data_IF_037204526716
#
_entry.id   IF_037204526716
#
_cell.length_a   1.000
_cell.length_b   1.000
_cell.length_c   1.000
_cell.angle_alpha   90.00
_cell.angle_beta   90.00
_cell.angle_gamma   90.00
#
_symmetry.space_group_name_H-M   'P 1'
#
loop_
_entity.id
_entity.type
_entity.pdbx_description
1 polymer ?
#
# COMPACT_ATOMS: atom_id res chain seq x y z
N UNK A 1 5.52 -72.23 38.72
CA UNK A 1 4.57 -71.22 37.74
C UNK A 1 4.54 -70.41 38.28
N UNK A 2 3.97 -69.71 39.77
CA UNK A 2 3.86 -68.13 40.43
C UNK A 2 5.19 -67.75 40.39
N UNK A 3 6.53 -68.24 40.53
CA UNK A 3 7.39 -67.08 40.17
C UNK A 3 8.22 -66.96 39.49
N UNK A 4 7.90 -67.91 37.88
CA UNK A 4 8.02 -67.70 36.60
C UNK A 4 6.87 -66.30 35.90
N UNK A 5 5.84 -66.35 36.16
CA UNK A 5 4.86 -65.37 36.14
C UNK A 5 5.26 -64.22 36.75
N UNK A 6 5.81 -63.64 37.89
CA UNK A 6 6.35 -62.57 38.44
C UNK A 6 7.60 -62.13 37.75
N UNK A 7 8.46 -62.64 37.54
CA UNK A 7 9.80 -62.96 36.69
C UNK A 7 9.52 -62.11 35.28
N UNK A 8 8.53 -62.67 34.23
CA UNK A 8 7.82 -62.12 33.42
C UNK A 8 7.27 -60.78 33.54
N UNK A 9 6.21 -60.52 34.53
CA UNK A 9 5.82 -59.57 34.55
C UNK A 9 6.47 -58.07 35.26
N UNK A 10 7.79 -58.39 35.82
CA UNK A 10 8.64 -57.19 36.24
C UNK A 10 9.63 -56.99 35.21
N UNK A 11 10.18 -58.23 34.10
CA UNK A 11 10.61 -57.80 33.10
C UNK A 11 10.05 -56.90 32.01
N UNK A 12 8.52 -57.26 32.40
CA UNK A 12 7.54 -56.63 30.92
C UNK A 12 7.65 -54.67 31.54
N UNK A 13 7.33 -54.88 33.14
CA UNK A 13 7.25 -53.42 33.83
C UNK A 13 9.15 -52.56 33.45
N UNK A 14 10.04 -53.52 33.25
CA UNK A 14 11.33 -52.81 33.41
C UNK A 14 11.70 -52.17 31.81
N UNK A 15 10.90 -53.39 31.06
CA UNK A 15 11.03 -53.05 29.13
C UNK A 15 10.05 -51.73 29.00
N UNK A 16 8.90 -51.20 29.77
CA UNK A 16 8.26 -49.83 29.60
C UNK A 16 8.49 -49.03 30.39
N UNK A 17 9.82 -48.95 31.69
CA UNK A 17 10.75 -47.57 32.00
C UNK A 17 12.06 -47.27 31.34
N UNK A 18 11.73 -48.08 30.37
CA UNK A 18 13.62 -47.09 29.49
C UNK A 18 12.74 -46.35 28.39
N UNK A 19 11.39 -46.46 27.68
CA UNK A 19 11.51 -45.51 26.58
C UNK A 19 11.02 -43.71 27.65
N UNK A 20 12.27 -42.98 27.94
CA UNK A 20 12.31 -41.70 28.33
C UNK A 20 12.19 -40.67 26.66
N UNK A 21 10.52 -40.28 26.46
CA UNK A 21 10.26 -39.30 25.40
C UNK A 21 10.91 -38.09 25.74
N UNK A 22 12.07 -37.68 24.97
CA UNK A 22 12.47 -36.57 25.00
C UNK A 22 11.76 -35.48 24.14
N UNK A 23 11.00 -34.84 24.96
CA UNK A 23 9.67 -33.78 24.16
C UNK A 23 11.30 -32.87 24.17
N UNK A 24 11.34 -32.33 23.10
CA UNK A 24 11.78 -31.53 21.76
C UNK A 24 11.96 -29.93 22.35
N UNK A 25 12.48 -29.22 23.46
CA UNK A 25 12.32 -28.10 23.89
C UNK A 25 12.37 -27.41 22.65
N UNK A 26 11.14 -26.73 22.35
CA UNK A 26 10.91 -26.07 20.98
C UNK A 26 12.42 -24.35 21.20
N UNK A 27 13.08 -24.00 20.30
CA UNK A 27 13.71 -23.16 20.15
C UNK A 27 12.54 -22.14 19.95
N UNK A 28 12.60 -21.23 21.23
CA UNK A 28 11.75 -20.06 21.11
C UNK A 28 12.77 -18.68 20.89
N UNK A 29 12.30 -17.62 20.01
CA UNK A 29 12.32 -16.42 19.71
C UNK A 29 11.86 -15.47 20.33
N UNK A 30 12.20 -14.55 20.92
CA UNK A 30 12.07 -13.41 21.84
C UNK A 30 12.55 -11.88 21.65
N UNK A 31 11.87 -11.14 21.19
CA UNK A 31 12.36 -9.34 20.94
C UNK A 31 11.48 -9.09 21.92
N UNK A 32 12.35 -8.33 22.80
CA UNK A 32 11.49 -7.24 24.04
C UNK A 32 11.11 -8.42 24.76
N UNK A 33 11.42 -9.11 25.00
CA UNK A 33 10.92 -9.93 26.31
C UNK A 33 9.43 -10.62 25.63
N UNK A 34 9.02 -10.26 24.19
CA UNK A 34 7.61 -11.24 23.85
C UNK A 34 8.01 -11.89 22.82
N UNK A 35 7.48 -12.96 22.80
CA UNK A 35 7.99 -14.81 22.06
C UNK A 35 7.39 -14.27 20.00
N UNK A 36 7.97 -14.31 19.03
CA UNK A 36 7.64 -14.22 17.72
C UNK A 36 7.34 -15.33 17.59
N UNK A 37 6.38 -15.64 16.95
CA UNK A 37 5.93 -16.84 16.04
C UNK A 37 6.44 -16.70 14.77
N UNK A 38 6.89 -18.42 14.45
CA UNK A 38 7.98 -18.19 13.02
C UNK A 38 7.05 -19.76 12.61
N UNK A 39 6.36 -19.63 11.46
CA UNK A 39 6.42 -20.65 10.63
C UNK A 39 7.43 -21.85 10.36
N UNK A 40 8.73 -21.50 9.93
CA UNK A 40 9.50 -22.11 9.73
C UNK A 40 10.28 -22.08 11.39
N UNK A 41 10.51 -23.39 12.25
CA UNK A 41 10.54 -23.28 13.72
C UNK A 41 12.40 -23.48 13.47
N UNK A 42 13.18 -22.43 14.58
CA UNK A 42 14.68 -22.83 14.69
C UNK A 42 14.91 -23.87 14.44
N UNK A 43 16.25 -24.38 13.83
CA UNK A 43 17.10 -25.52 14.07
C UNK A 43 18.17 -25.53 14.14
N UNK A 44 18.75 -26.64 15.47
CA UNK A 44 20.01 -26.86 15.68
C UNK A 44 20.90 -27.56 14.67
N UNK A 45 21.68 -27.00 13.69
CA UNK A 45 22.70 -27.67 12.62
C UNK A 45 24.36 -27.83 12.74
N UNK A 46 25.32 -28.55 12.89
CA UNK A 46 26.00 -28.46 13.38
C UNK A 46 26.55 -27.83 15.04
N UNK A 47 26.22 -27.47 15.52
CA UNK A 47 25.95 -27.04 16.89
C UNK A 47 26.12 -25.42 16.92
N UNK A 48 24.94 -25.29 15.64
CA UNK A 48 24.84 -23.83 15.73
C UNK A 48 23.41 -23.81 15.22
N UNK A 49 22.14 -22.69 16.15
CA UNK A 49 20.81 -22.44 15.59
C UNK A 49 20.79 -21.35 14.47
N UNK A 50 20.48 -22.36 13.80
CA UNK A 50 19.60 -21.61 12.35
C UNK A 50 18.10 -20.64 12.63
N UNK A 51 17.96 -19.33 12.57
CA UNK A 51 17.13 -19.27 12.70
C UNK A 51 16.43 -17.74 11.50
N UNK A 52 14.96 -18.34 10.93
CA UNK A 52 14.49 -17.68 9.77
C UNK A 52 14.85 -16.26 9.70
N UNK A 53 15.51 -16.22 8.28
CA UNK A 53 15.81 -14.64 8.68
C UNK A 53 15.24 -13.21 8.47
N UNK A 54 13.61 -14.06 7.74
CA UNK A 54 12.28 -13.18 7.94
C UNK A 54 11.99 -12.62 8.47
N UNK A 55 11.98 -13.35 9.83
CA UNK A 55 10.75 -13.45 10.92
C UNK A 55 11.95 -12.43 11.41
N UNK A 56 12.91 -12.38 12.16
CA UNK A 56 14.00 -11.27 12.65
C UNK A 56 14.09 -10.51 12.26
N UNK A 57 13.99 -9.88 10.48
CA UNK A 57 13.86 -9.29 10.20
C UNK A 57 12.56 -8.47 10.24
N UNK A 58 11.78 -8.76 10.06
CA UNK A 58 10.31 -8.07 9.96
C UNK A 58 10.48 -7.79 11.10
N UNK A 59 10.49 -8.79 12.47
CA UNK A 59 10.40 -8.33 13.45
C UNK A 59 11.07 -6.78 13.61
N UNK A 60 12.25 -6.43 13.38
CA UNK A 60 12.89 -5.80 13.14
C UNK A 60 12.24 -4.37 12.44
N UNK A 61 11.21 -4.53 11.96
CA UNK A 61 10.53 -3.76 10.80
C UNK A 61 11.57 -3.32 9.78
N UNK A 62 12.55 -4.76 9.37
CA UNK A 62 12.97 -4.18 7.96
C UNK A 62 12.39 -5.06 7.40
N UNK A 63 12.51 -5.02 5.42
CA UNK A 63 11.58 -5.32 5.11
C UNK A 63 12.64 -6.20 4.28
N UNK A 64 11.44 -7.47 3.38
CA UNK A 64 12.36 -8.34 3.22
C UNK A 64 11.88 -9.19 2.19
N UNK A 65 12.59 -8.97 1.01
CA UNK A 65 12.34 -9.43 -0.36
C UNK A 65 13.13 -10.84 -0.95
N UNK A 66 12.80 -11.39 -1.88
CA UNK A 66 13.48 -12.02 -2.72
C UNK A 66 13.50 -11.89 -4.04
N UNK A 67 14.50 -11.59 -4.39
CA UNK A 67 15.24 -11.55 -5.68
C UNK A 67 15.61 -12.39 -6.57
N UNK A 68 14.49 -13.18 -7.28
CA UNK A 68 14.78 -14.62 -7.70
C UNK A 68 15.91 -14.24 -8.78
N UNK A 69 16.22 -13.28 -9.53
CA UNK A 69 17.37 -12.93 -10.76
C UNK A 69 18.47 -13.17 -10.25
N UNK A 70 18.62 -12.14 -9.09
CA UNK A 70 20.24 -12.60 -8.21
C UNK A 70 20.21 -13.33 -7.36
N UNK A 71 19.09 -14.42 -7.08
CA UNK A 71 18.77 -15.20 -6.24
C UNK A 71 19.86 -15.03 -4.76
N UNK A 72 19.17 -13.64 -3.91
CA UNK A 72 19.35 -13.29 -3.00
C UNK A 72 17.86 -12.56 -2.36
N UNK A 73 18.15 -12.59 -1.29
CA UNK A 73 17.49 -12.13 -0.07
C UNK A 73 17.38 -10.48 0.39
N UNK A 74 16.92 -9.56 -0.22
CA UNK A 74 16.80 -8.29 -0.61
C UNK A 74 16.50 -7.45 1.34
N UNK A 75 17.70 -7.17 2.18
CA UNK A 75 17.26 -6.72 3.20
C UNK A 75 17.15 -5.19 2.98
N UNK A 76 15.77 -4.15 3.44
CA UNK A 76 15.11 -3.26 3.12
C UNK A 76 15.12 -2.52 4.29
N UNK A 77 15.86 -1.70 5.39
CA UNK A 77 16.15 -0.78 6.67
C UNK A 77 14.90 -0.16 6.30
N UNK A 78 13.90 0.45 7.42
CA UNK A 78 13.24 1.01 6.76
C UNK A 78 12.90 2.70 6.90
N UNK A 79 14.24 3.07 6.98
CA UNK A 79 15.00 4.44 6.66
C UNK A 79 15.39 4.24 5.01
N UNK A 80 15.14 3.18 4.42
CA UNK A 80 15.74 3.28 3.21
C UNK A 80 14.60 2.75 2.18
N UNK A 81 13.48 2.54 2.65
CA UNK A 81 12.35 2.19 2.23
C UNK A 81 11.84 3.13 1.40
N UNK A 82 11.57 2.88 0.16
CA UNK A 82 11.36 4.03 -0.89
C UNK A 82 9.94 4.71 -0.36
N UNK A 83 10.22 5.81 -0.39
CA UNK A 83 9.09 7.11 0.54
C UNK A 83 7.66 6.15 0.50
N UNK A 84 7.16 5.89 -0.53
CA UNK A 84 5.79 5.90 -1.28
C UNK A 84 5.82 4.30 -1.73
N UNK A 85 4.37 3.56 -1.51
CA UNK A 85 4.39 1.79 -2.50
C UNK A 85 3.42 2.27 -2.87
N UNK A 86 3.16 1.67 -4.41
CA UNK A 86 2.19 1.26 -4.70
C UNK A 86 0.89 0.59 -4.01
N UNK A 87 -0.24 0.67 -4.19
CA UNK A 87 -1.22 0.12 -2.78
C UNK A 87 -2.30 -0.71 -3.60
N UNK A 88 -2.41 -0.45 -5.08
CA UNK A 88 -3.05 -0.91 -5.98
C UNK A 88 -3.14 -0.28 -7.30
N UNK A 89 -3.40 -0.80 -8.24
CA UNK A 89 -3.53 -0.10 -10.05
C UNK A 89 -4.84 -0.32 -10.20
N UNK A 90 -5.04 0.01 -11.07
CA UNK A 90 -6.16 -0.75 -12.46
C UNK A 90 -6.31 -0.44 -13.48
N UNK A 91 -5.82 -0.79 -14.76
CA UNK A 91 -5.69 -0.54 -16.20
C UNK A 91 -7.17 -0.21 -16.57
N UNK A 92 -7.45 0.57 -17.34
CA UNK A 92 -9.21 0.72 -17.82
C UNK A 92 -9.09 1.19 -19.47
N UNK A 93 -9.10 0.77 -20.15
CA UNK A 93 -9.41 0.70 -21.52
C UNK A 93 -10.08 1.85 -21.62
N UNK A 94 -9.86 2.95 -22.47
CA UNK A 94 -10.61 3.57 -23.51
C UNK A 94 -10.34 4.03 -24.48
N UNK A 95 -11.45 4.72 -24.92
CA UNK A 95 -11.72 4.68 -26.72
C UNK A 95 -10.50 5.23 -27.91
N UNK A 96 -9.32 6.03 -26.82
CA UNK A 96 -8.06 6.84 -27.25
C UNK A 96 -6.64 6.10 -27.04
N UNK A 97 -6.94 4.84 -26.04
CA UNK A 97 -5.97 4.08 -25.73
C UNK A 97 -6.20 3.48 -24.07
N UNK A 98 -5.18 3.85 -23.18
CA UNK A 98 -5.68 3.50 -21.78
C UNK A 98 -5.27 4.27 -20.61
N UNK A 99 -5.82 4.27 -19.52
CA UNK A 99 -5.35 5.20 -18.15
C UNK A 99 -4.84 3.57 -17.36
N UNK A 100 -3.76 4.18 -16.44
CA UNK A 100 -3.87 3.29 -15.24
C UNK A 100 -4.05 4.24 -13.79
N UNK A 101 -5.46 4.09 -13.51
CA UNK A 101 -5.88 4.19 -11.94
C UNK A 101 -4.69 3.79 -10.84
N UNK A 102 -4.03 4.40 -10.17
CA UNK A 102 -3.69 3.92 -9.03
C UNK A 102 -3.72 4.42 -7.54
N UNK A 103 -3.50 4.08 -6.43
CA UNK A 103 -3.27 4.73 -4.99
C UNK A 103 -2.35 4.26 -4.66
N UNK A 104 -1.32 4.96 -4.25
CA UNK A 104 0.34 5.48 -3.54
C UNK A 104 -0.14 5.48 -2.15
N UNK A 105 0.93 4.81 -1.31
CA UNK A 105 0.82 5.01 -0.20
C UNK A 105 1.97 5.82 0.47
N UNK A 106 2.56 6.80 1.20
CA UNK A 106 3.36 7.18 2.16
C UNK A 106 3.64 6.63 3.03
N UNK A 107 4.67 5.55 3.06
CA UNK A 107 5.10 4.58 4.56
C UNK A 107 6.38 5.23 5.04
N UNK A 108 7.14 6.79 4.47
CA UNK A 108 8.00 7.38 5.25
C UNK A 108 7.14 7.74 6.05
N UNK A 109 8.21 8.22 7.44
CA UNK A 109 7.78 9.50 7.81
C UNK A 109 8.24 10.47 7.92
N UNK A 110 7.65 11.02 6.80
CA UNK A 110 8.35 12.28 6.30
C UNK A 110 7.11 12.37 5.02
N UNK A 111 6.96 14.05 4.60
CA UNK A 111 6.14 14.99 3.82
C UNK A 111 7.38 15.51 2.73
N UNK A 112 6.71 15.59 1.50
CA UNK A 112 7.71 15.88 0.44
C UNK A 112 6.66 16.44 -0.81
N UNK A 113 7.24 17.89 -1.47
CA UNK A 113 6.71 18.61 -2.47
C UNK A 113 6.81 17.79 -3.70
N UNK A 114 7.93 17.19 -4.03
CA UNK A 114 7.61 16.51 -5.42
C UNK A 114 7.64 14.95 -5.31
N UNK A 115 6.82 14.59 -5.73
CA UNK A 115 7.19 12.77 -5.53
C UNK A 115 6.53 12.35 -7.09
N UNK A 116 7.58 11.80 -7.34
CA UNK A 116 7.05 11.65 -9.22
C UNK A 116 6.81 9.77 -9.25
N UNK A 117 5.54 9.34 -9.63
CA UNK A 117 5.65 7.72 -10.22
C UNK A 117 5.50 7.86 -11.51
N UNK A 118 6.91 7.24 -12.06
CA UNK A 118 6.88 6.54 -13.53
C UNK A 118 6.92 4.97 -13.26
N UNK A 119 6.18 4.95 -14.48
CA UNK A 119 5.19 3.21 -14.65
C UNK A 119 5.64 2.96 -15.95
N UNK A 120 6.49 1.90 -16.09
CA UNK A 120 7.34 1.22 -17.53
C UNK A 120 6.07 0.15 -17.56
N UNK A 121 5.29 0.07 -18.54
CA UNK A 121 4.53 -0.52 -19.12
C UNK A 121 4.81 -2.04 -19.71
N UNK A 122 4.29 -3.07 -19.19
CA UNK A 122 5.34 -4.21 -19.76
C UNK A 122 4.69 -5.02 -21.07
N UNK A 123 5.42 -5.96 -21.73
CA UNK A 123 4.78 -6.40 -22.85
C UNK A 123 4.58 -8.04 -22.24
N UNK A 124 4.04 -9.18 -22.34
CA UNK A 124 3.74 -10.23 -22.02
C UNK A 124 5.33 -11.09 -21.57
N UNK A 125 6.77 -10.82 -22.77
CA UNK A 125 7.50 -11.19 -22.67
C UNK A 125 8.55 -10.16 -21.50
N UNK A 126 7.88 -9.71 -20.76
CA UNK A 126 8.60 -8.70 -19.73
C UNK A 126 9.01 -7.50 -20.35
N UNK A 127 9.17 -6.79 -21.42
CA UNK A 127 10.08 -5.71 -22.26
C UNK A 127 9.11 -4.55 -22.06
N UNK A 128 9.46 -3.65 -21.44
CA UNK A 128 9.33 -2.15 -21.47
C UNK A 128 8.76 -1.27 -22.76
N UNK A 129 8.07 -1.43 -22.89
CA UNK A 129 6.56 -1.02 -24.74
C UNK A 129 6.21 0.66 -24.21
N UNK A 130 6.39 1.01 -23.51
CA UNK A 130 6.09 2.73 -22.74
C UNK A 130 6.47 2.90 -21.46
N UNK A 131 6.68 3.76 -21.13
CA UNK A 131 6.86 4.56 -19.79
C UNK A 131 5.95 5.85 -19.95
N UNK A 132 5.37 5.91 -18.19
CA UNK A 132 4.54 6.94 -18.32
C UNK A 132 4.88 7.49 -16.82
N UNK A 133 4.57 8.90 -16.65
CA UNK A 133 4.79 9.56 -15.75
C UNK A 133 3.87 10.45 -15.36
N UNK A 134 3.55 11.00 -13.77
CA UNK A 134 2.95 11.85 -13.32
C UNK A 134 3.43 11.87 -11.63
N UNK A 135 3.09 13.04 -11.17
CA UNK A 135 3.24 13.51 -9.61
C UNK A 135 2.06 13.25 -8.93
N UNK A 136 2.25 13.10 -7.35
CA UNK A 136 1.35 13.07 -6.61
C UNK A 136 1.20 14.48 -5.85
N UNK A 137 0.28 15.08 -5.25
CA UNK A 137 -0.04 16.29 -4.37
C UNK A 137 1.27 16.12 -3.33
N UNK A 138 1.57 17.67 -3.42
CA UNK A 138 2.73 18.11 -2.41
C UNK A 138 1.67 17.70 -1.00
N UNK A 139 2.16 17.37 0.08
CA UNK A 139 2.30 17.38 1.14
C UNK A 139 0.93 15.80 1.81
N UNK A 140 1.15 14.57 0.97
CA UNK A 140 0.58 13.58 1.41
C UNK A 140 1.32 13.14 2.77
N UNK A 141 0.95 12.99 3.83
CA UNK A 141 1.24 12.76 5.20
C UNK A 141 1.62 11.38 5.68
N UNK A 142 2.44 11.17 5.67
CA UNK A 142 2.57 9.96 6.38
C UNK A 142 1.53 8.60 6.51
N UNK A 143 1.67 7.75 6.50
CA UNK A 143 0.56 6.72 6.41
C UNK A 143 -0.64 7.10 5.60
N UNK A 144 -0.85 8.09 4.57
CA UNK A 144 -1.87 8.57 4.05
C UNK A 144 -2.06 7.60 2.36
N UNK A 145 -2.39 7.60 1.59
CA UNK A 145 -2.57 7.71 0.31
C UNK A 145 -2.69 8.18 -0.50
N UNK A 146 -2.46 9.27 -1.72
CA UNK A 146 -2.72 10.10 -2.80
C UNK A 146 -3.39 9.07 -3.93
N UNK A 147 -4.19 9.29 -4.67
CA UNK A 147 -4.58 8.65 -6.08
C UNK A 147 -3.69 9.14 -7.21
N UNK A 148 -3.59 8.51 -8.27
CA UNK A 148 -2.91 9.01 -9.64
C UNK A 148 -3.62 8.34 -10.78
N UNK A 149 -3.57 9.17 -11.76
CA UNK A 149 -3.82 8.65 -12.62
C UNK A 149 -2.74 8.71 -14.08
N UNK A 150 -2.47 7.81 -14.92
CA UNK A 150 -1.34 7.72 -15.88
C UNK A 150 -2.03 7.85 -17.22
N UNK A 151 -1.72 8.24 -18.55
CA UNK A 151 -2.75 8.39 -19.34
C UNK A 151 -1.70 7.71 -20.90
N UNK A 152 -2.14 6.65 -21.29
CA UNK A 152 -1.61 6.76 -22.62
C UNK A 152 -2.63 6.81 -23.51
N UNK A 153 -2.03 7.54 -25.02
CA UNK A 153 -2.61 7.29 -26.25
C UNK A 153 -2.03 6.11 -26.92
N UNK A 154 -1.59 5.34 -26.39
CA UNK A 154 -0.63 4.61 -27.39
C UNK A 154 -2.21 3.22 -27.44
N UNK A 155 -1.95 2.47 -28.99
CA UNK A 155 -3.06 1.36 -29.31
C UNK A 155 -2.73 0.22 -28.83
N UNK A 156 -1.70 0.30 -28.31
CA UNK A 156 -0.82 -1.03 -27.42
C UNK A 156 -1.64 -1.73 -26.22
N UNK A 157 -3.04 -1.50 -25.89
CA UNK A 157 -3.25 -1.81 -24.98
C UNK A 157 -3.66 -3.21 -24.61
N UNK A 158 -3.57 -3.77 -25.85
CA UNK A 158 -3.63 -5.37 -26.11
C UNK A 158 -2.10 -5.83 -25.46
N UNK A 159 -1.25 -5.44 -25.32
CA UNK A 159 0.24 -5.79 -25.55
C UNK A 159 0.35 -5.61 -23.78
N UNK A 160 -0.04 -5.35 -23.19
CA UNK A 160 0.08 -4.45 -21.44
C UNK A 160 -0.61 -5.94 -20.93
N UNK A 161 0.75 -6.55 -20.50
CA UNK A 161 0.12 -7.62 -19.25
C UNK A 161 0.77 -7.63 -17.85
N UNK A 162 1.48 -6.45 -17.27
CA UNK A 162 2.13 -5.82 -16.03
C UNK A 162 2.33 -3.99 -16.22
N UNK A 163 2.48 -3.90 -15.14
CA UNK A 163 2.80 -2.35 -15.05
C UNK A 163 4.04 -2.57 -13.52
N UNK A 164 5.08 -2.03 -13.82
CA UNK A 164 6.68 -1.80 -13.04
C UNK A 164 6.31 -0.63 -12.50
N UNK A 165 6.31 -0.02 -11.36
CA UNK A 165 6.71 1.52 -10.77
C UNK A 165 7.82 1.54 -10.40
N UNK A 166 8.34 2.63 -10.28
CA UNK A 166 9.72 3.40 -9.46
C UNK A 166 9.11 4.70 -8.92
N UNK A 167 9.09 5.08 -7.95
CA UNK A 167 8.86 6.43 -7.14
C UNK A 167 10.02 6.60 -6.45
N UNK A 168 10.21 8.53 -7.10
CA UNK A 168 10.82 9.20 -6.63
C UNK A 168 10.49 10.15 -5.53
N UNK A 169 10.96 10.28 -4.60
CA UNK A 169 10.36 11.96 -4.13
C UNK A 169 11.72 12.49 -3.46
N UNK A 170 11.37 13.59 -3.49
CA UNK A 170 12.27 14.99 -3.45
C UNK A 170 11.91 16.13 -2.61
N UNK A 171 12.88 17.12 -1.88
CA UNK A 171 11.64 18.29 -1.26
C UNK A 171 11.12 17.71 -0.11
N UNK A 172 11.92 17.27 0.99
CA UNK A 172 11.32 17.17 2.33
C UNK A 172 10.90 17.82 2.51
N UNK A 173 9.77 18.32 2.99
CA UNK A 173 9.12 19.62 3.54
C UNK A 173 8.39 19.08 5.01
N UNK A 174 7.81 20.01 6.34
CA UNK A 174 7.66 19.72 7.12
C UNK A 174 6.04 20.23 6.99
N UNK A 175 5.11 19.62 7.47
CA UNK A 175 3.82 20.06 7.09
C UNK A 175 3.05 19.23 8.70
N UNK A 176 2.05 20.22 8.97
CA UNK A 176 0.95 19.82 9.89
C UNK A 176 -0.03 18.98 9.18
N UNK A 177 -0.63 17.94 9.52
CA UNK A 177 -1.34 17.33 8.48
C UNK A 177 -3.02 18.05 8.38
N UNK A 178 -3.53 17.66 7.28
CA UNK A 178 -4.70 18.49 7.15
C UNK A 178 -5.40 17.89 7.55
N UNK A 179 -6.73 18.55 8.63
CA UNK A 179 -7.45 18.39 9.42
C UNK A 179 -9.03 19.51 8.61
N UNK A 180 -9.80 18.40 7.49
CA UNK A 180 -10.49 18.78 7.08
C UNK A 180 -11.71 18.14 7.09
N UNK A 181 -12.89 18.53 7.14
CA UNK A 181 -14.33 17.65 6.78
C UNK A 181 -14.97 18.16 5.85
N UNK A 182 -15.16 17.15 4.65
CA UNK A 182 -16.39 17.16 3.88
C UNK A 182 -17.84 16.85 3.99
N UNK A 183 -18.39 17.93 3.89
CA UNK A 183 -19.53 18.70 3.80
C UNK A 183 -20.38 18.78 2.34
N UNK A 184 -21.65 18.20 2.24
CA UNK A 184 -22.40 18.67 1.06
C UNK A 184 -22.01 17.76 -0.05
N UNK A 185 -21.49 16.75 -0.15
CA UNK A 185 -21.53 16.00 -1.25
C UNK A 185 -22.12 15.74 -2.35
N UNK A 186 -22.55 16.73 -3.82
CA UNK A 186 -23.35 16.22 -4.60
C UNK A 186 -22.79 16.08 -5.65
N UNK A 187 -23.51 14.49 -6.67
CA UNK A 187 -22.96 14.35 -7.77
C UNK A 187 -24.13 14.40 -8.81
N UNK A 188 -23.47 15.19 -9.51
CA UNK A 188 -24.45 15.94 -10.63
C UNK A 188 -24.11 15.42 -11.80
N UNK A 189 -25.07 15.14 -13.24
CA UNK A 189 -24.39 14.83 -14.40
C UNK A 189 -25.39 15.88 -15.13
N UNK A 190 -24.86 16.49 -16.53
CA UNK A 190 -25.50 17.29 -17.35
C UNK A 190 -25.81 16.58 -18.73
N UNK A 191 -26.99 15.72 -18.63
CA UNK A 191 -27.88 15.13 -19.86
C UNK A 191 -27.65 16.23 -21.09
N UNK A 192 -27.59 17.39 -21.08
CA UNK A 192 -27.38 18.77 -22.14
C UNK A 192 -26.12 19.14 -22.92
N UNK A 193 -25.67 18.24 -22.23
CA UNK A 193 -23.96 18.54 -23.03
C UNK A 193 -23.89 16.78 -23.48
N UNK A 194 -23.29 17.27 -25.39
CA UNK A 194 -22.94 16.36 -25.78
C UNK A 194 -21.47 15.33 -25.56
N UNK A 195 -21.01 15.70 -23.87
CA UNK A 195 -20.33 14.70 -23.17
C UNK A 195 -20.66 14.12 -21.78
N UNK A 196 -21.00 13.40 -21.73
CA UNK A 196 -21.24 12.97 -20.00
C UNK A 196 -20.35 12.73 -18.65
N UNK A 197 -20.32 13.82 -18.22
CA UNK A 197 -18.84 14.57 -17.52
C UNK A 197 -20.23 13.86 -16.19
N UNK A 198 -19.51 13.61 -14.92
CA UNK A 198 -19.36 13.27 -14.00
C UNK A 198 -19.36 14.76 -13.00
N UNK A 199 -19.92 15.64 -12.20
CA UNK A 199 -19.58 17.34 -11.78
C UNK A 199 -19.76 16.56 -10.07
N UNK A 200 -18.27 16.49 -9.18
CA UNK A 200 -18.54 16.70 -7.99
C UNK A 200 -18.32 17.82 -6.98
N UNK A 201 -19.42 18.43 -6.58
CA UNK A 201 -19.26 19.52 -6.09
C UNK A 201 -19.51 19.22 -4.74
N UNK A 202 -19.13 19.72 -3.30
CA UNK A 202 -18.95 20.05 -2.18
C UNK A 202 -18.13 21.22 -1.16
N UNK A 203 -18.71 20.97 -0.53
CA UNK A 203 -18.37 22.10 1.03
C UNK A 203 -17.21 21.59 1.67
N UNK A 204 -15.76 22.00 2.10
CA UNK A 204 -14.86 21.50 2.88
C UNK A 204 -14.87 22.37 3.70
N UNK A 205 -14.54 21.66 5.41
CA UNK A 205 -14.80 23.11 6.45
C UNK A 205 -13.34 22.47 7.23
N UNK A 206 -12.46 23.51 7.11
CA UNK A 206 -11.34 23.57 8.35
C UNK A 206 -11.52 23.40 9.85
N UNK A 207 -11.05 22.27 10.56
CA UNK A 207 -11.03 22.20 11.98
C UNK A 207 -10.54 23.70 12.51
N UNK A 208 -10.64 23.80 13.38
CA UNK A 208 -10.44 25.03 14.20
C UNK A 208 -8.71 25.13 14.63
N UNK A 209 -8.35 23.68 14.92
CA UNK A 209 -6.17 23.77 14.52
C UNK A 209 -6.11 24.49 13.44
N UNK A 210 -6.78 23.94 11.88
CA UNK A 210 -6.06 24.26 11.20
C UNK A 210 -6.34 25.62 10.25
N UNK A 211 -7.21 26.56 11.51
CA UNK A 211 -7.56 28.14 11.01
C UNK A 211 -6.29 29.07 11.15
N UNK A 212 -5.11 28.14 11.94
CA UNK A 212 -4.49 29.30 11.84
C UNK A 212 -3.03 29.14 10.82
N UNK A 213 -3.60 27.77 10.23
CA UNK A 213 -2.38 27.35 8.85
C UNK A 213 -2.55 28.01 7.69
N UNK A 214 -1.65 28.37 7.78
CA UNK A 214 -1.40 28.58 5.89
C UNK A 214 -0.73 27.54 4.86
N UNK A 215 -2.40 27.13 3.94
CA UNK A 215 -2.18 26.30 3.20
C UNK A 215 -1.55 26.90 2.09
N UNK A 216 -0.56 26.15 1.58
CA UNK A 216 0.01 26.24 -0.19
C UNK A 216 -0.44 25.14 -0.65
N UNK A 217 -0.69 25.59 -1.94
CA UNK A 217 -1.51 24.69 -3.65
C UNK A 217 -2.38 23.82 -2.44
N UNK A 218 -3.32 23.94 -1.97
CA UNK A 218 -4.13 22.98 -1.70
C UNK A 218 -4.70 22.32 -2.73
N UNK A 219 -4.48 20.92 -2.28
CA UNK A 219 -5.42 19.40 -3.66
C UNK A 219 -6.63 18.72 -2.76
N UNK A 220 -7.75 18.64 -3.33
CA UNK A 220 -8.19 17.81 -3.34
C UNK A 220 -8.30 16.65 -4.26
N UNK A 221 -8.47 15.55 -4.11
CA UNK A 221 -8.44 14.69 -4.54
C UNK A 221 -10.39 13.71 -4.47
N UNK A 222 -10.28 13.37 -5.20
CA UNK A 222 -11.69 11.98 -5.36
C UNK A 222 -11.50 10.92 -6.01
N UNK A 223 -11.25 9.72 -5.51
CA UNK A 223 -11.73 8.54 -6.28
C UNK A 223 -12.93 7.83 -6.04
N UNK A 224 -13.49 7.35 -7.12
CA UNK A 224 -14.55 6.66 -7.35
C UNK A 224 -14.16 5.03 -7.50
N UNK A 225 -14.83 4.15 -6.27
CA UNK A 225 -15.07 2.95 -6.37
C UNK A 225 -15.87 1.95 -6.56
N UNK A 226 -15.68 0.41 -7.51
CA UNK A 226 -16.59 -0.42 -7.41
C UNK A 226 -16.69 -0.73 -6.45
N UNK A 227 -17.97 -1.89 -6.28
CA UNK A 227 -18.43 -2.74 -5.40
C UNK A 227 -17.60 -3.79 -4.39
N UNK A 228 -16.22 -4.20 -5.86
CA UNK A 228 -15.00 -4.99 -5.38
C UNK A 228 -13.82 -4.02 -4.78
N UNK A 229 -14.16 -3.13 -4.38
CA UNK A 229 -12.98 -1.83 -4.06
C UNK A 229 -12.00 -1.91 -4.78
N UNK A 230 -12.40 -1.92 -6.29
CA UNK A 230 -11.56 -1.43 -7.01
C UNK A 230 -11.62 0.19 -7.96
N UNK A 231 -10.49 1.05 -8.17
CA UNK A 231 -10.71 2.47 -8.30
C UNK A 231 -11.30 2.44 -9.48
N UNK A 232 -12.48 2.98 -9.67
CA UNK A 232 -12.66 2.99 -11.67
C UNK A 232 -12.79 4.50 -12.05
N UNK A 233 -12.45 5.49 -11.43
CA UNK A 233 -12.42 7.02 -11.56
C UNK A 233 -11.79 7.59 -10.73
N UNK A 234 -11.47 8.58 -11.43
CA UNK A 234 -10.31 9.39 -10.41
C UNK A 234 -10.58 11.68 -10.96
N UNK A 235 -10.04 11.81 -10.02
CA UNK A 235 -10.38 13.03 -10.10
C UNK A 235 -9.51 14.03 -9.19
N UNK A 236 -8.91 15.46 -9.45
CA UNK A 236 -8.21 15.96 -9.14
C UNK A 236 -8.48 17.48 -9.16
N UNK A 237 -8.52 18.72 -8.06
CA UNK A 237 -8.64 19.80 -8.03
C UNK A 237 -7.70 20.77 -7.15
N UNK A 238 -6.60 21.48 -8.03
CA UNK A 238 -6.32 22.67 -7.05
C UNK A 238 -7.71 23.98 -6.52
N UNK A 239 -7.53 23.65 -4.65
CA UNK A 239 -8.37 24.97 -4.50
C UNK A 239 -7.26 25.62 -4.33
N UNK A 240 -8.49 27.08 -4.03
CA UNK A 240 -7.51 28.91 -3.84
C UNK A 240 -7.47 28.18 -2.38
N UNK A 241 -6.32 28.86 -2.13
CA UNK A 241 -6.04 28.92 -0.72
C UNK A 241 -7.20 28.96 0.26
N UNK A 242 -7.81 28.54 1.38
CA UNK A 242 -8.36 28.28 2.15
C UNK A 242 -8.11 29.88 3.40
N UNK A 243 -8.67 31.34 2.28
CA UNK A 243 -9.15 32.56 2.97
C UNK A 243 -9.94 32.44 3.98
N UNK A 244 -10.92 31.32 4.33
CA UNK A 244 -11.89 31.54 5.01
C UNK A 244 -12.19 29.91 6.05
N UNK A 245 -13.21 29.93 6.84
CA UNK A 245 -13.41 28.58 7.63
C UNK A 245 -13.70 27.41 6.92
N UNK A 246 -14.68 28.34 6.06
CA UNK A 246 -15.28 27.22 4.85
C UNK A 246 -14.88 27.51 3.32
N UNK A 247 -14.83 26.24 2.43
CA UNK A 247 -14.20 26.68 0.80
C UNK A 247 -15.59 25.44 0.52
N UNK A 248 -15.24 25.73 -1.29
CA UNK A 248 -16.28 24.95 -1.68
C UNK A 248 -15.25 24.59 -2.99
N UNK A 249 -15.25 23.37 -3.72
CA UNK A 249 -14.60 22.69 -4.77
C UNK A 249 -16.18 22.01 -5.87
N UNK A 250 -15.23 22.26 -6.99
CA UNK A 250 -15.87 21.40 -8.36
C UNK A 250 -15.24 20.60 -9.02
N UNK A 251 -15.16 19.34 -8.95
CA UNK A 251 -14.26 18.39 -9.98
C UNK A 251 -14.87 17.73 -10.64
N UNK A 252 -14.51 17.63 -12.12
CA UNK A 252 -15.02 17.42 -13.51
C UNK A 252 -14.16 15.96 -13.81
N UNK A 253 -15.40 14.93 -13.92
CA UNK A 253 -14.69 13.59 -14.06
C UNK A 253 -15.29 12.95 -15.27
N UNK A 254 -14.71 12.20 -16.12
CA UNK A 254 -14.87 11.53 -17.01
C UNK A 254 -16.38 10.55 -16.93
N UNK A 255 -17.12 10.40 -17.52
CA UNK A 255 -18.05 8.69 -17.42
C UNK A 255 -16.88 8.31 -17.27
N UNK A 256 -17.46 7.20 -15.58
CA UNK A 256 -17.04 6.01 -15.11
C UNK A 256 -18.41 4.87 -15.56
N UNK A 257 -17.44 3.74 -15.39
CA UNK A 257 -18.48 2.79 -14.96
C UNK A 257 -19.58 2.86 -13.93
N UNK A 258 -20.33 2.32 -13.39
CA UNK A 258 -21.58 2.43 -12.14
C UNK A 258 -20.30 2.07 -10.71
N UNK A 259 -20.01 2.87 -10.00
CA UNK A 259 -19.03 2.90 -8.64
C UNK A 259 -20.16 2.86 -7.31
N UNK A 260 -19.96 2.70 -6.31
CA UNK A 260 -20.69 2.34 -5.23
C UNK A 260 -19.81 3.14 -4.32
N UNK A 261 -18.97 3.59 -3.98
CA UNK A 261 -18.48 4.42 -2.90
C UNK A 261 -17.37 5.20 -3.55
N UNK A 262 -16.93 6.59 -2.97
CA UNK A 262 -16.50 7.60 -2.89
C UNK A 262 -15.21 7.92 -1.98
N UNK A 263 -13.73 8.28 -1.82
CA UNK A 263 -13.26 8.61 -1.20
C UNK A 263 -12.60 10.25 -1.21
N UNK A 264 -12.85 10.93 -0.50
CA UNK A 264 -12.19 12.29 -0.97
C UNK A 264 -11.10 12.40 -0.09
N UNK A 265 -9.63 12.96 -0.57
CA UNK A 265 -8.97 13.19 0.43
C UNK A 265 -8.55 14.95 0.17
N UNK A 266 -7.85 15.47 1.31
CA UNK A 266 -6.99 16.46 0.76
C UNK A 266 -5.48 16.92 1.37
N UNK A 267 -4.81 17.27 0.66
CA UNK A 267 -3.47 17.91 0.89
C UNK A 267 -2.81 19.16 0.40
N UNK A 268 -1.58 19.37 1.48
CA UNK A 268 -1.25 20.67 1.17
C UNK A 268 -0.12 20.62 1.75
N UNK A 269 0.42 21.21 0.85
CA UNK A 269 2.69 21.71 1.46
C UNK A 269 2.42 22.85 2.12
#
# INVERSE_FOLDING_TARGET
MRKILIGVMLGMFLAFAGMAFSEEIPIKILLDGREIYSDTPPQIINDRTFVPIRVISEALGVHVEWDQEARAVVLTSPENLPPFSIVSYEKINSEYGYYILGEAKNQSKKTFADVEIKADILDPAGNVIETLTTYLPAGVTPGESAYFKLRSYSNQEYLVSDVSFDISAKDEISITPVEVTFNDVRFTRDQNIYNDFLYVTGEVERSDSDLKREYKNPVIQIGLFDSSGRMVNFGERHIDDFKSKYGEFKITLEKGPAYKTYELKCFSD
#
